data_IF_687665072342
#
_entry.id   IF_687665072342
#
_cell.length_a   1.000
_cell.length_b   1.000
_cell.length_c   1.000
_cell.angle_alpha   90.00
_cell.angle_beta   90.00
_cell.angle_gamma   90.00
#
_symmetry.space_group_name_H-M   'P 1'
#
loop_
_entity.id
_entity.type
_entity.pdbx_description
1 polymer ?
#
# COMPACT_ATOMS: atom_id res chain seq x y z
N UNK A 1 -16.07 7.08 -43.68
CA UNK A 1 -14.61 6.72 -43.17
C UNK A 1 -14.58 6.63 -41.77
N UNK A 2 -14.18 4.76 -41.70
CA UNK A 2 -14.18 4.27 -40.27
C UNK A 2 -12.57 4.70 -40.26
N UNK A 3 -12.80 5.23 -38.49
CA UNK A 3 -11.70 5.55 -37.79
C UNK A 3 -10.22 4.32 -38.07
N UNK A 4 -9.30 4.33 -38.31
CA UNK A 4 -8.24 3.29 -37.76
C UNK A 4 -8.07 3.80 -36.60
N UNK A 5 -8.86 3.24 -35.48
CA UNK A 5 -8.22 2.98 -34.38
C UNK A 5 -6.57 2.52 -34.35
N UNK A 6 -5.58 3.18 -34.17
CA UNK A 6 -3.93 2.80 -34.83
C UNK A 6 -3.95 1.81 -33.23
N UNK A 7 -3.42 0.60 -33.66
CA UNK A 7 -2.92 -0.84 -33.05
C UNK A 7 -2.48 -0.23 -31.96
N UNK A 8 -3.01 0.27 -31.11
CA UNK A 8 -2.59 0.89 -29.31
C UNK A 8 -3.44 -0.26 -28.43
N UNK A 9 -3.72 -1.07 -27.92
CA UNK A 9 -3.91 -1.48 -26.74
C UNK A 9 -3.90 -0.79 -25.57
N UNK A 10 -4.98 -0.03 -24.76
CA UNK A 10 -4.72 0.71 -23.79
C UNK A 10 -5.08 0.43 -22.76
N UNK A 11 -4.76 -1.28 -22.86
CA UNK A 11 -4.55 -2.02 -21.91
C UNK A 11 -2.98 -2.12 -21.26
N UNK A 12 -2.01 -1.76 -22.28
CA UNK A 12 -0.65 -1.37 -22.37
C UNK A 12 -0.28 -0.39 -21.34
N UNK A 13 -0.73 1.36 -21.58
CA UNK A 13 -0.98 1.86 -20.43
C UNK A 13 -1.08 1.73 -18.93
N UNK A 14 -2.31 1.13 -18.92
CA UNK A 14 -2.64 0.34 -17.21
C UNK A 14 -1.37 -0.53 -16.81
N UNK A 15 -1.08 -1.51 -17.52
CA UNK A 15 -0.03 -2.42 -17.20
C UNK A 15 1.18 -1.55 -16.43
N UNK A 16 1.53 -0.72 -17.00
CA UNK A 16 2.75 0.23 -17.01
C UNK A 16 2.44 1.06 -15.41
N UNK A 17 1.57 1.47 -15.54
CA UNK A 17 0.75 2.62 -14.11
C UNK A 17 0.86 1.42 -12.68
N UNK A 18 0.29 -0.04 -12.96
CA UNK A 18 0.28 -1.20 -11.93
C UNK A 18 1.47 -1.74 -11.67
N UNK A 19 2.52 -1.54 -12.93
CA UNK A 19 3.74 -2.12 -12.50
C UNK A 19 4.76 -1.00 -11.95
N UNK A 20 4.62 0.25 -12.07
CA UNK A 20 5.37 1.51 -11.09
C UNK A 20 4.57 1.21 -9.88
N UNK A 21 3.46 1.82 -9.94
CA UNK A 21 2.75 1.79 -8.49
C UNK A 21 3.40 0.16 -6.98
N UNK A 22 3.39 -0.75 -7.78
CA UNK A 22 3.91 -1.70 -7.03
C UNK A 22 5.04 -1.96 -6.77
N UNK A 23 6.31 -1.05 -7.50
CA UNK A 23 7.26 -0.91 -7.45
C UNK A 23 7.59 0.05 -5.89
N UNK A 24 6.86 0.93 -6.14
CA UNK A 24 6.50 2.52 -5.07
C UNK A 24 5.89 1.75 -3.75
N UNK A 25 4.99 0.87 -3.93
CA UNK A 25 3.95 0.47 -2.84
C UNK A 25 5.09 -0.56 -1.95
N UNK A 26 5.99 -1.49 -2.99
CA UNK A 26 7.36 -2.26 -1.98
C UNK A 26 8.02 -1.20 -0.89
N UNK A 27 8.66 -0.02 -2.19
CA UNK A 27 9.17 1.07 -1.45
C UNK A 27 8.81 1.92 -0.04
N UNK A 28 7.56 1.84 0.03
CA UNK A 28 6.73 2.52 1.36
C UNK A 28 6.84 1.31 2.48
N UNK A 29 7.19 -0.08 2.37
CA UNK A 29 6.93 -0.89 3.29
C UNK A 29 8.51 -0.84 3.95
N UNK A 30 8.64 -0.54 5.14
CA UNK A 30 10.29 -0.78 5.99
C UNK A 30 10.19 -1.64 7.29
N UNK A 31 10.98 -1.97 7.04
CA UNK A 31 11.23 -3.15 8.27
C UNK A 31 12.42 -2.40 8.90
N UNK A 32 11.58 -1.98 10.48
CA UNK A 32 12.39 -1.21 11.34
C UNK A 32 12.58 -2.30 13.01
N UNK A 33 14.29 -2.50 13.10
CA UNK A 33 14.46 -2.70 14.12
C UNK A 33 14.37 -4.03 14.38
N UNK A 34 13.46 -4.79 15.50
CA UNK A 34 13.31 -6.08 15.97
C UNK A 34 12.06 -6.26 15.68
N UNK A 35 12.20 -6.47 13.86
CA UNK A 35 10.36 -7.65 13.30
C UNK A 35 9.50 -6.23 13.05
N UNK A 36 9.73 -5.38 13.17
CA UNK A 36 8.39 -4.21 13.46
C UNK A 36 8.31 -3.30 11.94
N UNK A 37 7.32 -4.26 11.29
CA UNK A 37 6.99 -3.47 9.84
C UNK A 37 6.25 -2.75 9.70
N UNK A 38 6.30 -1.62 9.21
CA UNK A 38 5.69 -0.21 9.21
C UNK A 38 5.36 0.13 7.66
N UNK A 39 4.45 1.04 7.49
CA UNK A 39 4.22 1.28 5.87
C UNK A 39 3.27 0.32 5.06
N UNK A 40 2.93 -1.20 5.50
CA UNK A 40 1.83 -1.61 4.89
C UNK A 40 0.51 -1.52 4.63
N UNK A 41 -0.31 -0.29 5.25
CA UNK A 41 -1.46 -0.37 4.75
C UNK A 41 -1.19 1.59 4.17
N UNK A 42 0.28 2.16 3.92
CA UNK A 42 0.26 2.75 3.13
C UNK A 42 0.48 2.44 1.73
N UNK A 43 1.23 1.29 2.06
CA UNK A 43 1.34 0.60 0.30
C UNK A 43 0.26 -0.14 -0.41
N UNK A 44 -0.84 -0.15 0.50
CA UNK A 44 -1.84 -0.60 -0.08
C UNK A 44 -2.82 0.51 -0.18
N UNK A 45 -2.75 1.87 0.20
CA UNK A 45 -3.59 2.85 0.15
C UNK A 45 -3.57 3.51 -1.48
N UNK A 46 -2.03 3.37 -1.95
CA UNK A 46 -0.77 3.57 -2.91
C UNK A 46 -1.76 2.66 -4.30
N UNK A 47 -1.33 1.54 -3.75
CA UNK A 47 -1.81 0.89 -5.26
C UNK A 47 -3.33 0.66 -5.48
N UNK A 48 -3.89 0.96 -4.19
CA UNK A 48 -6.09 1.38 -4.26
C UNK A 48 -5.87 2.32 -5.21
N UNK A 49 -5.29 3.84 -5.12
CA UNK A 49 -5.68 4.66 -5.32
C UNK A 49 -5.06 4.72 -6.96
N UNK A 50 -3.89 4.14 -7.16
CA UNK A 50 -3.69 4.61 -8.75
C UNK A 50 -4.72 3.33 -9.24
N UNK A 51 -5.25 2.36 -9.10
CA UNK A 51 -5.77 1.76 -9.77
C UNK A 51 -7.61 2.33 -9.74
N UNK A 52 -7.71 3.06 -8.97
CA UNK A 52 -8.67 4.02 -8.81
C UNK A 52 -9.02 5.32 -9.98
N UNK A 53 -7.67 5.64 -9.86
CA UNK A 53 -6.85 6.66 -11.12
C UNK A 53 -7.24 6.40 -12.23
N UNK A 54 -6.50 5.31 -12.78
CA UNK A 54 -6.66 4.18 -14.33
C UNK A 54 -8.04 3.81 -14.38
N UNK A 55 -9.08 3.59 -13.77
CA UNK A 55 -10.41 3.37 -13.72
C UNK A 55 -11.05 4.74 -14.00
N UNK A 56 -10.93 5.82 -13.31
CA UNK A 56 -11.08 7.21 -14.13
C UNK A 56 -11.13 7.27 -15.34
N UNK A 57 -9.00 7.60 -15.51
CA UNK A 57 -8.56 7.63 -16.88
C UNK A 57 -9.24 7.28 -17.83
N UNK A 58 -10.39 5.72 -17.94
CA UNK A 58 -10.57 5.43 -18.78
C UNK A 58 -11.83 5.66 -19.36
N UNK A 59 -12.75 6.78 -18.17
CA UNK A 59 -13.96 6.98 -18.32
C UNK A 59 -14.72 5.92 -17.43
N UNK A 60 -14.78 5.17 -16.58
CA UNK A 60 -15.68 4.45 -15.48
C UNK A 60 -15.75 4.63 -14.77
N UNK A 61 -16.66 5.58 -14.40
CA UNK A 61 -16.99 6.31 -13.11
C UNK A 61 -17.58 5.92 -12.28
N UNK A 62 -18.56 4.98 -12.85
CA UNK A 62 -19.43 4.44 -11.79
C UNK A 62 -19.08 3.24 -10.87
N UNK A 63 -17.68 2.74 -11.61
CA UNK A 63 -16.91 1.71 -10.93
C UNK A 63 -15.65 2.22 -10.08
N UNK A 64 -15.13 3.46 -10.68
CA UNK A 64 -14.16 4.28 -9.37
C UNK A 64 -15.43 4.74 -8.32
N UNK A 65 -16.50 5.45 -8.08
CA UNK A 65 -17.11 5.35 -7.17
C UNK A 65 -17.38 4.28 -6.19
N UNK A 66 -17.97 3.25 -7.01
CA UNK A 66 -17.90 1.83 -6.00
C UNK A 66 -16.59 1.82 -5.70
N UNK A 67 -15.49 1.81 -6.07
CA UNK A 67 -14.47 1.64 -5.56
C UNK A 67 -13.77 2.50 -4.74
N UNK A 68 -14.36 3.98 -4.60
CA UNK A 68 -14.05 4.76 -3.64
C UNK A 68 -14.55 4.62 -1.68
N UNK A 69 -15.97 4.36 -2.36
CA UNK A 69 -16.57 3.37 -1.19
C UNK A 69 -15.76 2.35 -0.56
N UNK A 70 -15.49 1.60 -1.53
CA UNK A 70 -14.91 0.24 -0.71
C UNK A 70 -13.80 0.40 -0.09
N UNK A 71 -12.78 1.61 -0.27
CA UNK A 71 -11.28 1.81 -0.52
C UNK A 71 -11.77 2.48 0.94
N UNK A 72 -12.74 3.27 1.26
CA UNK A 72 -12.66 4.20 2.58
C UNK A 72 -13.42 3.15 3.42
N UNK A 73 -14.56 1.97 2.94
CA UNK A 73 -14.87 1.11 4.23
C UNK A 73 -13.70 0.43 4.52
N UNK A 74 -12.91 -0.08 3.83
CA UNK A 74 -12.16 -1.13 4.14
C UNK A 74 -10.67 -0.17 5.18
N UNK A 75 -10.31 0.85 4.94
CA UNK A 75 -9.36 1.83 5.47
C UNK A 75 -10.08 1.99 6.85
N UNK A 76 -11.03 2.39 6.99
CA UNK A 76 -12.16 2.76 8.27
C UNK A 76 -11.55 1.64 9.59
N UNK A 77 -12.47 0.21 8.53
CA UNK A 77 -12.22 -1.17 9.41
C UNK A 77 -11.17 -1.20 9.85
N UNK A 78 -9.99 -1.32 8.81
CA UNK A 78 -8.77 -1.59 9.04
C UNK A 78 -8.16 -1.04 10.41
N UNK A 79 -8.54 0.46 10.42
CA UNK A 79 -8.27 1.01 11.37
C UNK A 79 -8.78 1.00 12.83
N UNK A 80 -10.11 0.46 12.50
CA UNK A 80 -10.83 0.06 13.76
C UNK A 80 -9.76 -1.12 14.65
N UNK A 81 -9.84 -2.23 13.90
CA UNK A 81 -9.35 -3.05 14.12
C UNK A 81 -8.02 -3.30 14.51
N UNK A 82 -6.95 -2.63 13.88
CA UNK A 82 -5.57 -2.17 14.59
C UNK A 82 -5.69 -1.77 15.66
N UNK A 83 -7.00 -0.80 16.07
CA UNK A 83 -6.59 0.14 17.16
C UNK A 83 -7.21 -0.55 18.42
N UNK A 84 -8.19 -1.73 18.23
CA UNK A 84 -8.62 -2.51 19.10
C UNK A 84 -7.26 -3.51 19.71
N UNK A 85 -6.89 -4.50 18.92
CA UNK A 85 -6.05 -5.13 18.81
C UNK A 85 -4.19 -4.94 19.06
N UNK A 86 -4.02 -4.01 19.05
CA UNK A 86 -2.60 -3.32 19.19
C UNK A 86 -2.22 -2.88 21.11
N UNK A 87 -3.78 -2.88 21.69
CA UNK A 87 -3.59 -2.42 22.73
C UNK A 87 -2.98 -3.53 23.90
N UNK A 88 -3.04 -4.85 23.52
CA UNK A 88 -2.61 -6.17 23.75
C UNK A 88 -1.22 -6.76 24.39
N UNK A 89 -0.15 -5.87 23.37
CA UNK A 89 0.84 -6.10 23.53
C UNK A 89 2.15 -5.56 24.09
N UNK A 90 2.07 -5.90 25.68
CA UNK A 90 3.17 -4.82 26.30
C UNK A 90 4.48 -5.50 26.09
N UNK A 91 5.24 -4.83 25.09
CA UNK A 91 6.49 -5.06 24.57
C UNK A 91 7.54 -4.78 25.78
N UNK A 92 7.99 -5.60 26.54
CA UNK A 92 9.50 -5.44 27.58
C UNK A 92 10.50 -5.81 26.95
N UNK A 93 11.16 -4.79 25.84
CA UNK A 93 12.29 -4.77 24.95
C UNK A 93 13.72 -4.55 25.86
N UNK A 94 14.16 -5.88 26.29
CA UNK A 94 15.17 -5.76 27.74
C UNK A 94 16.30 -5.99 26.23
N UNK A 95 16.97 -5.14 25.86
CA UNK A 95 18.13 -4.47 25.59
C UNK A 95 19.22 -4.56 26.73
N UNK A 96 20.29 -5.78 26.65
CA UNK A 96 21.22 -6.15 27.14
C UNK A 96 22.57 -5.23 26.28
N UNK A 97 23.12 -4.14 26.66
CA UNK A 97 24.17 -3.64 26.18
C UNK A 97 25.79 -4.39 27.06
N UNK A 98 25.96 -5.34 26.37
CA UNK A 98 27.16 -6.00 26.70
C UNK A 98 28.71 -4.71 26.49
N UNK A 99 28.70 -3.90 26.98
CA UNK A 99 30.30 -3.29 26.80
C UNK A 99 31.01 -4.15 27.35
N UNK A 100 32.10 -4.52 25.98
CA UNK A 100 32.92 -5.40 26.67
C UNK A 100 33.92 -4.87 27.68
N UNK A 101 34.43 -5.75 28.15
CA UNK A 101 35.13 -5.78 29.28
C UNK A 101 36.53 -5.74 28.66
N UNK A 102 36.49 -4.84 28.29
CA UNK A 102 38.23 -4.48 28.18
C UNK A 102 39.26 -3.93 28.73
N UNK A 103 39.05 -5.07 30.02
CA UNK A 103 40.77 -4.98 30.43
C UNK A 103 40.67 -6.27 31.35
N UNK A 104 41.03 -7.42 30.76
CA UNK A 104 42.01 -8.55 31.21
C UNK A 104 43.13 -8.57 30.64
#
# INVERSE_FOLDING_TARGET
MMLEYGNTDPARLGAQVISGIGFLGAGTILITGVQRIKGLTTAACLWASACMGVALGIGFYFGALLMFFAIMFVMTLLNFVQTKYIGSCRNLHLYIIFDTLKNV
#
